data_IF_817057751292
#
_entry.id   IF_817057751292
#
_cell.length_a   1.000
_cell.length_b   1.000
_cell.length_c   1.000
_cell.angle_alpha   90.00
_cell.angle_beta   90.00
_cell.angle_gamma   90.00
#
_symmetry.space_group_name_H-M   'P 1'
#
loop_
_entity.id
_entity.type
_entity.pdbx_description
1 polymer ?
#
# COMPACT_ATOMS: atom_id res chain seq x y z
N UNK A 1 9.88 -9.63 -15.99
CA UNK A 1 9.57 -9.21 -14.50
C UNK A 1 8.73 -9.78 -14.36
N UNK A 2 8.00 -10.25 -13.01
CA UNK A 2 6.94 -10.22 -12.12
C UNK A 2 6.80 -8.86 -11.44
N UNK A 3 5.54 -9.33 -10.33
CA UNK A 3 5.25 -9.20 -9.40
C UNK A 3 6.25 -9.15 -8.13
N UNK A 4 6.70 -10.45 -8.23
CA UNK A 4 7.42 -10.51 -7.22
C UNK A 4 9.07 -10.57 -7.30
N UNK A 5 9.28 -10.18 -8.55
CA UNK A 5 10.55 -9.39 -9.10
C UNK A 5 10.78 -7.70 -8.42
N UNK A 6 8.85 -7.21 -8.56
CA UNK A 6 8.92 -6.21 -8.31
C UNK A 6 8.98 -5.87 -6.70
N UNK A 7 8.73 -6.52 -5.95
CA UNK A 7 8.67 -6.83 -4.66
C UNK A 7 10.46 -6.91 -3.92
N UNK A 8 10.98 -7.69 -4.94
CA UNK A 8 11.89 -8.00 -4.24
C UNK A 8 13.20 -6.58 -4.25
N UNK A 9 12.56 -5.58 -5.72
CA UNK A 9 13.67 -4.73 -6.26
C UNK A 9 12.78 -3.21 -5.20
N UNK A 10 12.08 -3.49 -5.02
CA UNK A 10 11.59 -2.21 -4.33
C UNK A 10 11.66 -2.60 -2.61
N UNK A 11 11.80 -3.62 -2.13
CA UNK A 11 12.27 -4.13 -0.38
C UNK A 11 13.89 -3.75 -0.86
N UNK A 12 14.66 -4.03 -1.95
CA UNK A 12 16.53 -3.67 -1.60
C UNK A 12 16.20 -2.19 -1.76
N UNK A 13 15.94 -1.80 -2.60
CA UNK A 13 15.73 0.39 -2.52
C UNK A 13 15.85 0.23 -1.63
N UNK A 14 14.10 0.21 -0.80
CA UNK A 14 13.77 0.50 1.00
C UNK A 14 14.91 0.55 1.46
N UNK A 15 15.35 -0.69 1.38
CA UNK A 15 16.80 -0.83 2.68
C UNK A 15 17.95 0.27 2.27
N UNK A 16 18.56 0.58 1.27
CA UNK A 16 18.68 1.44 0.67
C UNK A 16 18.71 3.17 1.03
N UNK A 17 17.38 3.34 0.80
CA UNK A 17 17.15 4.89 1.42
C UNK A 17 17.12 4.67 2.61
N UNK A 18 16.40 3.88 3.64
CA UNK A 18 16.60 3.53 5.05
C UNK A 18 18.03 3.65 5.43
N UNK A 19 19.00 2.90 5.11
CA UNK A 19 20.03 3.57 5.56
C UNK A 19 20.36 4.90 5.20
N UNK A 20 20.36 5.67 4.05
CA UNK A 20 20.46 6.63 3.47
C UNK A 20 20.14 7.86 4.68
N UNK A 21 19.15 7.77 4.88
CA UNK A 21 18.39 8.82 5.68
C UNK A 21 18.56 8.33 7.23
N UNK A 22 19.29 7.27 7.69
CA UNK A 22 19.28 7.01 9.36
C UNK A 22 17.99 6.45 10.22
N UNK A 23 18.05 5.71 11.43
CA UNK A 23 17.19 5.19 11.91
C UNK A 23 16.13 6.22 12.79
N UNK A 24 16.41 7.51 12.95
CA UNK A 24 15.93 8.67 13.15
C UNK A 24 14.94 9.51 12.30
N UNK A 25 15.05 9.48 10.94
CA UNK A 25 14.71 9.87 10.29
C UNK A 25 13.08 9.57 10.18
N UNK A 26 12.48 10.98 9.53
CA UNK A 26 10.37 10.38 9.63
C UNK A 26 10.40 9.38 8.60
N UNK A 27 9.18 8.30 9.15
CA UNK A 27 8.73 7.71 8.05
C UNK A 27 7.78 8.03 7.28
N UNK A 28 7.49 9.41 7.48
CA UNK A 28 6.11 9.64 7.12
C UNK A 28 4.80 9.17 7.30
N UNK A 29 4.77 7.95 8.20
CA UNK A 29 3.49 7.64 8.46
C UNK A 29 3.13 7.83 10.19
N UNK A 30 2.77 8.98 10.46
CA UNK A 30 2.38 9.50 11.72
C UNK A 30 3.38 10.25 12.57
N UNK A 31 3.78 9.09 13.89
CA UNK A 31 5.16 9.21 14.27
C UNK A 31 6.29 7.97 14.52
N UNK A 32 6.33 7.76 13.51
CA UNK A 32 6.91 6.50 13.30
C UNK A 32 8.42 7.26 12.49
N UNK A 33 9.14 6.23 12.83
CA UNK A 33 10.85 6.58 12.34
C UNK A 33 11.37 5.68 11.58
N UNK A 34 12.25 6.03 10.69
CA UNK A 34 12.79 4.91 9.69
C UNK A 34 13.22 3.34 10.20
N UNK A 35 13.40 3.74 11.78
CA UNK A 35 13.73 2.15 12.07
C UNK A 35 12.41 1.58 12.94
N UNK A 36 10.92 2.06 12.64
CA UNK A 36 9.99 1.69 13.33
C UNK A 36 9.79 1.15 11.59
N UNK A 37 9.18 1.79 10.61
CA UNK A 37 9.06 1.52 9.53
C UNK A 37 10.07 -0.08 9.29
N UNK A 38 10.98 0.03 9.43
CA UNK A 38 12.23 -1.19 9.13
C UNK A 38 11.63 -1.84 9.99
N UNK A 39 11.30 -2.38 11.05
CA UNK A 39 10.60 -2.94 12.33
C UNK A 39 9.42 -3.40 11.11
N UNK A 40 8.67 -2.93 10.94
CA UNK A 40 7.31 -3.16 10.78
C UNK A 40 7.37 -3.93 9.38
N UNK A 41 8.16 -3.95 8.36
CA UNK A 41 8.22 -4.75 7.26
C UNK A 41 8.78 -6.01 7.51
N UNK A 42 9.55 -6.11 8.29
CA UNK A 42 10.29 -7.15 8.84
C UNK A 42 9.89 -7.79 9.60
N UNK A 43 8.71 -7.36 10.41
CA UNK A 43 7.69 -7.68 11.04
C UNK A 43 6.86 -9.23 10.31
N UNK A 44 5.88 -8.57 9.26
CA UNK A 44 5.69 -9.42 8.35
C UNK A 44 6.21 -10.55 7.85
N UNK A 45 7.39 -10.28 8.10
CA UNK A 45 8.57 -11.89 7.54
C UNK A 45 8.06 -13.04 8.81
N UNK A 46 8.00 -12.29 9.51
CA UNK A 46 8.20 -13.30 10.74
C UNK A 46 7.23 -14.49 10.49
N UNK A 47 7.54 -15.89 11.17
CA UNK A 47 7.19 -17.06 11.05
C UNK A 47 6.79 -17.33 9.05
N UNK A 48 7.61 -17.32 8.42
CA UNK A 48 8.20 -17.35 7.27
C UNK A 48 6.64 -16.75 6.59
N UNK A 49 6.10 -15.54 6.89
CA UNK A 49 5.21 -15.02 6.77
C UNK A 49 3.68 -15.28 6.73
N UNK A 50 3.67 -16.32 7.40
CA UNK A 50 2.33 -17.63 7.53
C UNK A 50 1.26 -16.36 7.93
N UNK A 51 1.35 -15.51 8.57
CA UNK A 51 0.40 -14.44 9.63
C UNK A 51 -0.21 -13.39 8.60
N UNK A 52 1.12 -12.86 8.28
CA UNK A 52 0.54 -11.83 7.23
C UNK A 52 0.05 -12.16 5.66
N UNK A 53 0.18 -13.77 5.66
CA UNK A 53 -0.37 -13.99 4.36
C UNK A 53 -1.68 -14.36 4.42
N UNK A 54 -2.23 -15.34 5.50
CA UNK A 54 -3.63 -15.06 6.15
C UNK A 54 -4.25 -13.88 6.20
N UNK A 55 -3.62 -12.82 6.69
CA UNK A 55 -4.30 -11.80 6.87
C UNK A 55 -4.93 -11.28 5.75
N UNK A 56 -3.38 -10.69 4.74
CA UNK A 56 -3.51 -10.40 3.09
C UNK A 56 -4.44 -11.33 2.30
N UNK A 57 -4.61 -12.60 2.11
CA UNK A 57 -5.70 -13.77 1.79
C UNK A 57 -6.83 -13.14 2.09
N UNK A 58 -7.17 -12.52 3.50
CA UNK A 58 -8.82 -12.25 3.80
C UNK A 58 -8.75 -10.56 3.39
N UNK A 59 -7.81 -9.48 3.55
CA UNK A 59 -8.14 -8.46 2.68
C UNK A 59 -8.12 -8.63 1.41
N UNK A 60 -8.04 -9.11 0.79
CA UNK A 60 -7.98 -9.54 -0.90
C UNK A 60 -9.11 -10.34 -1.05
N UNK A 61 -10.16 -10.15 0.12
CA UNK A 61 -10.96 -10.82 -0.30
C UNK A 61 -12.74 -9.23 0.12
N UNK A 62 -12.06 -8.72 0.82
CA UNK A 62 -13.08 -7.31 0.94
C UNK A 62 -12.84 -6.90 1.90
N UNK A 63 -12.48 -8.40 3.25
CA UNK A 63 -12.55 -8.10 4.51
C UNK A 63 -12.05 -7.06 5.30
N UNK A 64 -12.41 -6.37 5.93
CA UNK A 64 -11.40 -4.91 6.76
C UNK A 64 -11.40 -5.38 7.89
N UNK A 65 -10.21 -5.24 8.38
CA UNK A 65 -9.48 -4.79 9.73
C UNK A 65 -8.61 -4.02 10.46
N UNK A 66 -8.68 -3.53 11.06
CA UNK A 66 -8.35 -2.61 11.98
C UNK A 66 -7.36 -3.02 13.12
N UNK A 67 -5.82 -3.12 13.25
CA UNK A 67 -5.36 -3.83 14.56
C UNK A 67 -5.44 -2.95 15.28
N UNK A 68 -5.45 -3.37 16.28
CA UNK A 68 -5.15 -2.35 17.95
C UNK A 68 -3.95 -1.90 17.96
N UNK A 69 -3.55 -0.21 18.19
CA UNK A 69 -2.41 0.31 17.63
C UNK A 69 -1.44 -0.14 18.93
N UNK A 70 -2.05 -0.99 20.32
CA UNK A 70 -0.64 -1.39 20.97
C UNK A 70 0.07 -2.90 20.54
N UNK A 71 -0.94 -3.57 19.80
CA UNK A 71 -0.35 -4.61 18.98
C UNK A 71 -0.02 -4.26 17.89
N UNK A 72 0.23 -3.29 17.50
CA UNK A 72 0.96 -3.36 16.59
C UNK A 72 2.52 -2.75 16.66
N UNK A 73 2.18 -1.34 18.15
CA UNK A 73 3.46 -0.90 18.29
C UNK A 73 4.58 -2.11 19.21
N UNK A 74 3.47 -3.44 19.45
CA UNK A 74 4.04 -4.29 20.18
C UNK A 74 4.92 -5.25 19.36
N UNK A 75 4.67 -5.24 18.08
CA UNK A 75 5.31 -5.69 17.04
C UNK A 75 6.48 -5.51 16.61
N UNK A 76 6.26 -4.04 16.46
CA UNK A 76 7.67 -3.05 16.15
C UNK A 76 8.43 -3.07 16.96
N UNK A 77 8.12 -3.02 18.19
CA UNK A 77 8.94 -2.84 19.53
C UNK A 77 10.00 -4.13 19.63
N UNK A 78 9.09 -5.27 19.27
CA UNK A 78 9.38 -6.65 19.09
C UNK A 78 11.28 -6.42 17.92
N UNK A 79 10.12 -6.02 16.68
CA UNK A 79 11.74 -6.17 16.12
C UNK A 79 12.86 -5.34 16.61
N UNK A 80 12.46 -3.90 16.78
CA UNK A 80 13.52 -3.46 17.65
C UNK A 80 14.86 -3.82 17.77
N UNK A 81 14.33 -5.29 18.84
CA UNK A 81 15.63 -5.27 20.14
C UNK A 81 16.43 -5.81 19.13
N UNK A 82 16.14 -6.26 17.90
CA UNK A 82 17.55 -6.61 16.75
C UNK A 82 18.53 -5.67 16.28
N UNK A 83 18.14 -4.31 16.89
CA UNK A 83 18.66 -3.22 15.98
C UNK A 83 18.87 -2.92 14.68
N UNK A 84 18.75 -1.61 14.35
CA UNK A 84 18.55 -0.91 13.07
C UNK A 84 19.67 -1.65 11.43
N UNK A 85 20.94 -2.36 12.14
CA UNK A 85 21.21 -2.67 11.05
C UNK A 85 20.80 -4.25 10.64
N UNK A 86 20.45 -4.82 11.67
CA UNK A 86 20.34 -5.74 11.09
C UNK A 86 18.80 -6.05 10.55
N UNK A 87 17.39 -5.15 10.60
CA UNK A 87 16.62 -5.09 10.23
C UNK A 87 17.08 -4.78 8.57
N UNK A 88 18.00 -4.25 8.21
CA UNK A 88 18.30 -3.90 7.14
C UNK A 88 18.86 -4.64 6.30
N UNK A 89 19.61 -5.48 7.23
CA UNK A 89 20.41 -7.01 6.82
C UNK A 89 19.11 -7.57 6.47
N UNK A 90 17.92 -7.96 6.88
CA UNK A 90 16.86 -8.89 6.84
C UNK A 90 16.49 -8.53 5.48
N UNK A 91 16.17 -6.62 5.22
CA UNK A 91 15.05 -6.09 4.49
C UNK A 91 15.81 -6.74 2.90
N UNK A 92 16.96 -6.82 2.55
CA UNK A 92 18.53 -7.18 1.68
C UNK A 92 17.93 -8.73 1.48
N UNK A 93 17.29 -9.82 2.26
CA UNK A 93 16.70 -10.55 2.08
C UNK A 93 15.55 -10.76 1.46
N UNK A 94 15.63 -12.69 0.93
CA UNK A 94 14.40 -12.59 -0.25
C UNK A 94 13.59 -12.51 0.90
N UNK A 95 12.19 -12.44 0.36
CA UNK A 95 11.58 -12.16 0.95
C UNK A 95 10.65 -13.44 1.32
N UNK A 96 9.89 -13.94 2.40
CA UNK A 96 9.05 -15.40 2.37
C UNK A 96 8.47 -15.52 1.01
N UNK A 97 8.25 -16.78 0.46
CA UNK A 97 7.62 -17.13 -0.72
C UNK A 97 6.32 -17.13 -0.64
N UNK A 98 5.68 -17.40 0.90
CA UNK A 98 4.54 -17.44 1.06
C UNK A 98 3.52 -16.10 0.51
N UNK A 99 4.64 -15.21 0.56
CA UNK A 99 4.20 -13.38 0.46
C UNK A 99 4.40 -13.14 -1.24
N UNK A 100 5.21 -14.00 -1.95
CA UNK A 100 5.41 -14.03 -3.24
C UNK A 100 4.28 -14.54 -3.97
N UNK A 101 3.38 -15.63 -3.93
CA UNK A 101 2.05 -16.45 -4.21
C UNK A 101 1.07 -15.06 -5.20
N UNK A 102 1.03 -15.52 -6.07
CA UNK A 102 -0.19 -14.81 -6.95
C UNK A 102 -1.31 -14.55 -6.00
N UNK A 103 -1.77 -15.21 -4.81
CA UNK A 103 -3.10 -14.56 -4.04
C UNK A 103 -2.29 -13.19 -3.26
N UNK A 104 -1.11 -13.07 -3.14
CA UNK A 104 -0.79 -11.60 -2.26
C UNK A 104 0.11 -10.95 -2.32
N UNK A 105 0.65 -11.70 -3.50
CA UNK A 105 2.15 -10.24 -4.12
C UNK A 105 1.63 -9.35 -4.41
N UNK A 106 0.48 -8.67 -4.86
CA UNK A 106 0.18 -7.31 -5.37
C UNK A 106 -0.05 -6.77 -4.10
N UNK A 107 -0.67 -7.20 -3.32
CA UNK A 107 -0.56 -6.63 -1.62
C UNK A 107 0.55 -6.51 -0.72
N UNK A 108 1.10 -7.17 -0.75
CA UNK A 108 3.25 -7.37 -0.37
C UNK A 108 3.63 -6.25 -1.19
N UNK A 109 3.23 -6.28 -2.43
CA UNK A 109 4.19 -4.73 -3.44
C UNK A 109 3.53 -3.43 -2.85
N UNK A 110 2.17 -3.37 -2.57
CA UNK A 110 1.67 -2.19 -1.93
C UNK A 110 2.53 -2.17 -0.54
N UNK A 111 2.08 -2.89 0.30
CA UNK A 111 2.92 -2.33 1.61
C UNK A 111 4.31 -1.92 1.62
N UNK A 112 4.77 -2.96 0.90
CA UNK A 112 5.73 -2.27 1.09
C UNK A 112 6.33 -1.09 -0.12
N UNK A 113 5.63 -0.60 -1.50
CA UNK A 113 6.03 0.57 -2.01
C UNK A 113 5.47 1.73 -0.92
N UNK A 114 4.41 1.68 -0.44
CA UNK A 114 3.90 2.33 -0.07
C UNK A 114 4.27 3.11 1.19
N UNK A 115 4.81 2.68 2.02
CA UNK A 115 5.55 2.87 3.03
C UNK A 115 7.15 3.65 2.71
N UNK A 116 8.08 2.73 1.58
CA UNK A 116 8.94 3.37 0.82
C UNK A 116 8.74 4.81 0.60
N UNK A 117 7.18 4.95 -0.68
CA UNK A 117 7.01 6.32 -0.85
C UNK A 117 6.67 7.29 0.27
N UNK A 118 5.71 6.87 1.55
CA UNK A 118 6.15 7.83 2.93
C UNK A 118 7.32 7.96 3.19
N UNK A 119 8.24 7.34 3.39
CA UNK A 119 9.54 7.46 3.51
C UNK A 119 10.39 8.53 2.58
N UNK A 120 10.52 8.44 1.39
CA UNK A 120 10.45 9.05 0.81
C UNK A 120 10.01 10.65 0.78
N UNK A 121 8.92 10.66 0.39
CA UNK A 121 8.17 11.76 0.09
C UNK A 121 8.44 12.51 1.57
N UNK A 122 8.62 12.05 2.68
CA UNK A 122 9.39 12.87 4.00
C UNK A 122 10.27 13.12 4.21
N UNK A 123 11.30 12.67 3.28
CA UNK A 123 12.39 13.17 3.35
C UNK A 123 12.91 13.66 2.15
N UNK A 124 11.66 14.26 1.45
CA UNK A 124 12.28 14.71 0.19
C UNK A 124 12.73 14.30 -1.05
N UNK A 125 12.47 12.72 -1.35
CA UNK A 125 13.37 11.70 -2.23
C UNK A 125 12.15 11.58 -3.20
N UNK A 126 12.88 11.29 -4.08
CA UNK A 126 12.10 11.03 -5.52
C UNK A 126 11.97 9.26 -5.32
N UNK A 127 10.66 9.04 -5.56
CA UNK A 127 10.19 7.84 -5.72
C UNK A 127 9.44 7.30 -6.64
N UNK A 128 9.65 6.50 -7.61
CA UNK A 128 8.77 5.93 -8.37
C UNK A 128 8.09 4.85 -8.29
N UNK A 129 7.07 4.61 -8.59
CA UNK A 129 6.08 3.21 -8.79
C UNK A 129 6.54 2.32 -9.78
N UNK A 130 6.33 0.94 -9.78
CA UNK A 130 6.84 -0.12 -10.40
C UNK A 130 5.40 -0.13 -11.29
N UNK A 131 5.12 -0.53 -12.99
CA UNK A 131 4.47 -0.78 -13.55
C UNK A 131 3.31 -1.00 -12.69
N UNK A 132 3.68 -2.92 -12.33
CA UNK A 132 2.85 -3.92 -11.81
C UNK A 132 2.19 -3.58 -10.33
N UNK A 133 2.76 -2.41 -9.55
CA UNK A 133 2.33 -2.13 -8.34
C UNK A 133 0.82 -1.65 -8.99
N UNK A 134 0.44 -1.70 -10.38
CA UNK A 134 -1.79 -1.38 -10.55
C UNK A 134 -2.13 -2.58 -10.11
N UNK A 135 -1.65 -3.54 -10.10
CA UNK A 135 -2.30 -4.73 -9.92
C UNK A 135 -2.79 -5.05 -8.34
N UNK A 136 -2.28 -4.28 -6.96
CA UNK A 136 -2.74 -3.93 -6.28
C UNK A 136 -4.31 -3.40 -6.38
N UNK A 137 -4.60 -2.26 -7.17
CA UNK A 137 -6.34 -1.69 -7.64
C UNK A 137 -7.21 -2.61 -6.92
N UNK A 138 -7.72 -3.75 -7.97
CA UNK A 138 -8.24 -4.67 -7.40
C UNK A 138 -8.75 -5.28 -6.18
N UNK A 139 -7.73 -6.05 -5.66
CA UNK A 139 -7.72 -6.16 -4.03
C UNK A 139 -7.98 -4.90 -3.14
N UNK A 140 -7.63 -3.71 -3.61
CA UNK A 140 -7.54 -2.53 -2.53
C UNK A 140 -9.25 -1.85 -2.69
N UNK A 141 -9.82 -1.94 -4.34
CA UNK A 141 -11.08 -0.87 -4.26
C UNK A 141 -12.01 -2.19 -3.90
N UNK A 142 -11.87 -3.53 -3.16
CA UNK A 142 -12.35 -4.45 -2.55
C UNK A 142 -12.60 -4.18 -1.22
N UNK A 143 -11.57 -3.86 -0.94
CA UNK A 143 -10.85 -3.37 0.66
C UNK A 143 -11.78 -2.54 1.04
N UNK A 144 -11.33 -1.48 0.23
CA UNK A 144 -12.81 -0.05 0.70
C UNK A 144 -13.73 -0.16 0.11
N UNK A 145 -14.54 -1.15 -0.67
CA UNK A 145 -16.19 -1.21 -0.68
C UNK A 145 -17.03 -0.55 0.00
N UNK A 146 -16.75 -1.38 0.93
CA UNK A 146 -17.92 -0.28 2.30
C UNK A 146 -17.61 1.25 2.38
N UNK A 147 -16.73 1.85 2.50
CA UNK A 147 -16.69 3.06 2.51
C UNK A 147 -16.54 4.36 1.14
N UNK A 148 -16.74 3.12 0.26
CA UNK A 148 -16.96 3.62 -1.20
C UNK A 148 -18.41 4.04 -1.78
N UNK A 149 -18.60 4.89 -2.18
CA UNK A 149 -20.15 5.32 -2.76
C UNK A 149 -20.93 3.62 -3.72
N UNK A 150 -22.10 3.69 -3.03
CA UNK A 150 -22.69 2.28 -4.30
C UNK A 150 -22.68 2.60 -5.55
N UNK A 151 -21.57 3.22 -6.75
CA UNK A 151 -21.85 3.45 -7.25
C UNK A 151 -21.03 2.58 -8.49
N UNK A 152 -21.30 2.45 -9.71
CA UNK A 152 -20.27 1.83 -11.13
C UNK A 152 -19.32 2.12 -10.96
N UNK A 153 -17.80 1.69 -10.90
CA UNK A 153 -16.43 2.48 -10.95
C UNK A 153 -15.96 1.91 -12.14
N UNK A 154 -15.37 2.58 -13.06
CA UNK A 154 -14.64 2.54 -14.51
C UNK A 154 -13.21 3.17 -13.62
N UNK A 155 -12.24 1.97 -12.86
CA UNK A 155 -11.04 2.87 -12.60
C UNK A 155 -9.65 2.47 -13.66
N UNK A 156 -8.89 3.60 -14.40
CA UNK A 156 -7.94 3.52 -15.28
C UNK A 156 -6.61 4.23 -14.85
N UNK A 157 -6.09 3.64 -15.29
CA UNK A 157 -4.63 4.02 -14.87
C UNK A 157 -3.91 4.46 -16.68
N UNK A 158 -3.18 5.70 -16.22
CA UNK A 158 -2.48 6.19 -17.18
C UNK A 158 -1.21 5.07 -18.17
N UNK A 159 -1.10 4.50 -17.56
CA UNK A 159 -0.09 2.90 -18.26
C UNK A 159 -0.79 1.73 -19.03
N UNK A 160 -2.35 2.08 -18.87
CA UNK A 160 -3.32 1.45 -19.77
C UNK A 160 -4.25 0.43 -18.91
N UNK A 161 -4.13 0.11 -17.40
CA UNK A 161 -4.55 -1.02 -16.69
C UNK A 161 -6.32 -0.43 -16.72
N UNK A 162 -7.00 -0.93 -16.88
CA UNK A 162 -8.52 -0.59 -16.64
C UNK A 162 -9.07 -2.10 -16.00
N UNK A 163 -10.13 -1.58 -14.22
CA UNK A 163 -11.19 -2.79 -14.08
C UNK A 163 -12.59 -1.64 -13.74
N UNK A 164 -13.43 -2.53 -13.55
CA UNK A 164 -15.07 -2.21 -13.47
C UNK A 164 -15.17 -2.74 -12.29
N UNK A 165 -15.71 -1.62 -11.24
CA UNK A 165 -16.24 -2.64 -9.85
C UNK A 165 -17.78 -1.93 -9.49
N UNK A 166 -18.59 -2.52 -8.41
CA UNK A 166 -19.92 -1.85 -8.17
C UNK A 166 -20.76 -2.77 -9.40
N UNK A 167 -22.29 -2.74 -8.73
CA UNK A 167 -22.92 -3.02 -9.56
C UNK A 167 -23.53 -2.90 -11.05
N UNK A 168 -23.86 -3.02 -11.45
CA UNK A 168 -24.67 -2.65 -13.11
C UNK A 168 -25.64 -1.72 -12.66
N UNK A 169 -26.30 -0.77 -13.05
CA UNK A 169 -27.56 -0.08 -12.99
C UNK A 169 -28.11 0.65 -11.80
N UNK A 170 -26.22 0.97 -10.96
CA UNK A 170 -26.39 1.83 -9.96
C UNK A 170 -27.03 3.27 -10.31
N UNK A 171 -28.15 3.66 -8.90
CA UNK A 171 -28.85 4.82 -9.12
C UNK A 171 -27.66 6.44 -9.21
N UNK A 172 -26.46 5.91 -8.30
CA UNK A 172 -25.55 6.70 -8.93
C UNK A 172 -25.12 7.06 -10.02
N UNK A 173 -25.39 6.11 -10.90
CA UNK A 173 -24.49 6.10 -12.20
C UNK A 173 -22.92 5.32 -12.41
N UNK A 174 -22.25 5.72 -13.27
CA UNK A 174 -21.47 5.32 -13.29
C UNK A 174 -20.13 6.73 -13.27
N UNK A 175 -19.09 6.13 -12.14
CA UNK A 175 -17.80 6.91 -11.82
C UNK A 175 -16.86 6.50 -12.63
N UNK A 176 -15.96 7.39 -13.39
CA UNK A 176 -14.76 7.21 -14.21
C UNK A 176 -13.99 7.72 -12.91
N UNK A 177 -12.73 6.91 -12.89
CA UNK A 177 -11.77 7.93 -12.16
C UNK A 177 -10.17 7.03 -12.93
N UNK A 178 -9.52 8.29 -13.19
CA UNK A 178 -8.26 7.85 -13.63
C UNK A 178 -6.94 9.03 -13.28
N UNK A 179 -5.97 8.10 -13.01
CA UNK A 179 -4.63 8.85 -13.29
C UNK A 179 -3.54 8.02 -13.03
N UNK A 180 -2.41 8.21 -12.62
CA UNK A 180 -1.07 7.17 -12.09
C UNK A 180 -1.30 6.16 -11.37
N UNK A 181 -0.57 5.26 -11.49
CA UNK A 181 -0.78 4.00 -10.83
C UNK A 181 -0.30 4.77 -9.35
N UNK A 182 0.56 5.77 -9.23
CA UNK A 182 0.99 5.70 -7.84
C UNK A 182 -0.23 6.86 -7.05
N UNK A 183 -0.43 7.32 -8.02
CA UNK A 183 -1.70 8.56 -7.08
C UNK A 183 -2.89 7.81 -6.98
N UNK A 184 -3.53 6.16 -7.76
CA UNK A 184 -4.54 6.05 -7.48
C UNK A 184 -4.42 4.91 -6.58
N UNK A 185 -2.94 4.10 -5.42
CA UNK A 185 -2.68 3.72 -4.81
C UNK A 185 -2.41 4.14 -3.43
N UNK A 186 -2.01 5.94 -3.54
CA UNK A 186 -1.80 6.67 -2.44
C UNK A 186 -3.67 6.97 -1.88
N UNK A 187 -4.23 7.30 -3.14
CA UNK A 187 -5.87 7.25 -3.10
C UNK A 187 -6.21 6.31 -2.33
N UNK A 188 -6.46 5.51 -2.51
CA UNK A 188 -6.64 3.99 -1.57
C UNK A 188 -5.79 3.80 -0.13
N UNK A 189 -4.77 3.87 -0.22
CA UNK A 189 -4.09 3.88 1.01
C UNK A 189 -4.64 4.69 1.98
N UNK A 190 -5.23 5.79 1.89
CA UNK A 190 -5.72 6.81 2.48
C UNK A 190 -4.64 7.93 2.51
N UNK A 191 -4.13 8.54 1.09
CA UNK A 191 -2.88 9.14 1.15
C UNK A 191 -2.92 9.87 0.26
N UNK A 192 -2.93 11.56 0.24
CA UNK A 192 -3.13 12.18 -0.88
C UNK A 192 -2.64 12.03 -1.62
N UNK A 193 -3.10 12.10 -3.11
CA UNK A 193 -2.21 11.92 -4.58
C UNK A 193 -1.48 12.91 -4.53
N UNK A 194 -0.07 12.82 -5.53
CA UNK A 194 1.17 13.68 -5.73
C UNK A 194 0.12 14.83 -6.94
N UNK A 195 -0.52 14.08 -7.92
CA UNK A 195 -1.38 14.39 -8.87
C UNK A 195 -3.01 14.52 -8.81
N UNK A 196 -3.57 15.54 -9.07
CA UNK A 196 -5.19 15.22 -9.30
C UNK A 196 -5.63 14.07 -10.15
N UNK A 197 -6.40 13.61 -9.00
CA UNK A 197 -7.33 12.49 -10.04
C UNK A 197 -8.09 13.45 -11.21
N UNK A 198 -8.57 12.03 -12.27
CA UNK A 198 -9.54 12.67 -12.93
C UNK A 198 -11.01 12.21 -12.85
N UNK A 199 -12.00 13.04 -12.13
CA UNK A 199 -13.20 12.04 -11.42
C UNK A 199 -14.20 12.74 -12.79
N UNK A 200 -14.60 11.69 -12.86
CA UNK A 200 -15.52 12.08 -13.61
C UNK A 200 -17.06 11.17 -13.14
N UNK A 201 -18.43 11.74 -13.42
CA UNK A 201 -19.70 11.32 -12.54
C UNK A 201 -20.32 12.30 -12.17
N UNK A 202 -21.34 11.83 -11.06
CA UNK A 202 -22.44 13.16 -10.37
C UNK A 202 -21.44 13.48 -9.46
N UNK A 203 -21.94 14.60 -9.30
CA UNK A 203 -20.98 15.96 -8.47
C UNK A 203 -20.97 15.50 -6.65
N UNK A 204 -22.22 15.08 -6.72
CA UNK A 204 -22.03 14.09 -4.79
C UNK A 204 -21.21 13.20 -4.93
N UNK A 205 -21.27 12.20 -5.91
CA UNK A 205 -20.13 11.09 -5.77
C UNK A 205 -18.69 11.82 -6.36
N UNK A 206 -18.61 12.57 -6.74
CA UNK A 206 -17.07 13.54 -6.69
C UNK A 206 -17.17 13.87 -5.60
N UNK A 207 -17.50 14.41 -4.63
CA UNK A 207 -17.21 15.06 -3.51
C UNK A 207 -16.93 14.09 -2.55
N UNK A 208 -17.55 12.91 -2.49
CA UNK A 208 -17.91 11.68 -1.34
C UNK A 208 -15.88 11.51 -1.70
N UNK A 209 -15.88 11.11 -3.01
CA UNK A 209 -14.58 10.60 -3.46
C UNK A 209 -13.20 11.58 -3.21
N UNK A 210 -13.44 12.50 -3.29
CA UNK A 210 -12.40 13.52 -2.78
C UNK A 210 -12.34 13.51 -0.99
N UNK A 211 -13.77 13.62 -0.54
CA UNK A 211 -13.85 13.63 0.90
C UNK A 211 -13.00 11.96 1.59
N UNK A 212 -12.46 10.96 0.53
CA UNK A 212 -12.66 9.66 0.96
C UNK A 212 -10.95 10.11 0.88
N UNK A 213 -10.57 10.37 2.04
CA UNK A 213 -9.31 10.81 2.87
C UNK A 213 -9.44 10.59 4.39
N UNK A 214 -8.56 10.18 5.25
CA UNK A 214 -8.85 10.38 6.39
C UNK A 214 -9.33 9.92 7.22
N UNK A 215 -10.05 8.16 6.79
CA UNK A 215 -9.96 7.13 8.25
C UNK A 215 -9.67 5.77 8.06
N UNK A 216 -8.20 5.62 7.85
CA UNK A 216 -7.43 4.24 7.97
C UNK A 216 -6.55 4.98 9.35
#
# INVERSE_FOLDING_TARGET
>A
MTVADDVEAERATLADTLEAVGPSASAGCGTWTAFDLAAHIVGADRAAGTITFCIRVIAARGVQFRPKAQLLSYAINRERRGGYAALLAHLRRRTPRLLLTSAVAALTLFEVWTHHDDLATANGLDHGAPERLALAIPPLMRYHAALLPSARFVVRTTNGYQWTFGPDGSDLGTVELSGSTADLVRWLAGRAPLSVLDVKGAPAVVDQLHAFACTI
#
